data_IF_526834477319
#
_entry.id   IF_526834477319
#
_cell.length_a   1.000
_cell.length_b   1.000
_cell.length_c   1.000
_cell.angle_alpha   90.00
_cell.angle_beta   90.00
_cell.angle_gamma   90.00
#
_symmetry.space_group_name_H-M   'P 1'
#
loop_
_entity.id
_entity.type
_entity.pdbx_description
1 polymer ?
#
# COMPACT_ATOMS: atom_id res chain seq x y z
N UNK A 1 22.07 20.49 8.16
CA UNK A 1 20.63 20.39 8.26
C UNK A 1 19.85 19.98 7.29
N UNK A 2 20.46 19.14 5.94
CA UNK A 2 20.16 18.02 5.44
C UNK A 2 20.34 16.59 6.12
N UNK A 3 21.27 16.41 7.28
CA UNK A 3 21.81 15.49 7.93
C UNK A 3 20.54 14.23 7.85
N UNK A 4 19.70 14.83 8.27
CA UNK A 4 18.47 13.48 9.20
C UNK A 4 17.78 13.36 8.20
N UNK A 5 17.29 13.80 7.10
CA UNK A 5 16.63 13.39 5.83
C UNK A 5 17.41 12.48 5.02
N UNK A 6 18.24 12.52 5.13
CA UNK A 6 19.29 11.62 4.52
C UNK A 6 19.58 10.64 4.89
N UNK A 7 19.90 10.77 6.80
CA UNK A 7 19.77 9.57 7.81
C UNK A 7 18.40 8.91 7.58
N UNK A 8 17.26 9.33 7.14
CA UNK A 8 16.15 8.90 7.19
C UNK A 8 16.07 7.91 5.79
N UNK A 9 16.58 8.66 4.66
CA UNK A 9 16.58 7.51 3.24
C UNK A 9 17.85 6.47 3.43
N UNK A 10 18.23 6.72 4.59
CA UNK A 10 19.59 5.84 4.32
C UNK A 10 19.44 4.81 5.79
N UNK A 11 18.31 4.84 6.32
CA UNK A 11 17.46 3.85 7.04
C UNK A 11 16.19 2.94 6.44
N UNK A 12 15.42 3.81 5.94
CA UNK A 12 14.38 3.21 4.92
C UNK A 12 14.67 3.01 3.68
N UNK A 13 15.83 1.56 3.72
CA UNK A 13 15.88 0.82 2.37
C UNK A 13 14.83 0.36 1.40
N UNK A 14 13.82 0.13 1.84
CA UNK A 14 12.54 -0.21 0.96
C UNK A 14 11.52 1.09 -0.17
N UNK A 15 12.15 2.82 1.01
CA UNK A 15 11.41 3.51 0.38
C UNK A 15 9.83 3.44 0.42
N UNK A 16 9.88 2.70 1.70
CA UNK A 16 8.06 2.62 2.41
C UNK A 16 7.61 3.91 2.64
N UNK A 17 8.07 4.76 3.03
CA UNK A 17 7.89 6.20 3.68
C UNK A 17 7.63 6.54 5.25
N UNK A 18 8.01 5.23 6.01
CA UNK A 18 8.17 4.75 7.18
C UNK A 18 8.99 3.61 7.30
N UNK A 19 10.00 4.37 8.98
CA UNK A 19 10.88 3.35 9.15
C UNK A 19 10.39 2.80 10.19
N UNK A 20 10.75 1.21 9.91
CA UNK A 20 9.84 -0.25 10.76
C UNK A 20 11.37 0.11 11.92
N UNK A 21 11.09 -0.59 12.96
CA UNK A 21 11.95 -0.68 14.19
C UNK A 21 13.18 -2.11 13.78
N UNK A 22 12.72 -3.13 12.91
CA UNK A 22 13.58 -4.18 12.25
C UNK A 22 14.85 -3.17 10.90
N UNK A 23 14.10 -2.09 10.31
CA UNK A 23 15.10 -1.61 9.85
C UNK A 23 15.98 -0.33 10.70
N UNK A 24 15.57 0.01 11.62
CA UNK A 24 16.19 1.38 12.49
C UNK A 24 17.58 0.15 13.36
N UNK A 25 16.69 -1.17 13.71
CA UNK A 25 17.78 -1.97 14.52
C UNK A 25 18.97 -2.80 13.56
N UNK A 26 18.29 -3.01 12.32
CA UNK A 26 19.59 -3.17 10.79
C UNK A 26 20.18 -1.94 10.73
N UNK A 27 19.42 -0.85 10.76
CA UNK A 27 20.75 0.39 10.77
C UNK A 27 21.77 0.56 11.68
N UNK A 28 21.14 0.41 12.75
CA UNK A 28 22.29 0.81 14.48
C UNK A 28 22.71 -0.44 14.65
N UNK A 29 22.80 -1.87 13.76
CA UNK A 29 23.61 -2.44 13.73
C UNK A 29 24.70 -2.68 12.79
N UNK A 30 24.92 -1.88 11.82
CA UNK A 30 25.40 -1.44 10.41
C UNK A 30 26.28 -0.71 11.14
N UNK A 31 26.01 0.20 11.95
CA UNK A 31 26.25 2.05 12.27
C UNK A 31 27.20 1.57 14.16
N UNK A 32 27.12 0.31 14.60
CA UNK A 32 27.71 -0.15 16.24
C UNK A 32 26.92 0.79 16.88
N UNK A 33 25.59 0.78 16.94
CA UNK A 33 24.99 1.63 17.76
C UNK A 33 24.02 0.77 18.89
N UNK A 34 23.89 0.97 19.81
CA UNK A 34 23.45 0.25 20.99
C UNK A 34 22.08 -0.08 20.55
N UNK A 35 21.42 -0.86 20.99
CA UNK A 35 19.79 -1.31 20.84
C UNK A 35 18.90 -0.17 22.05
N UNK A 36 19.38 0.38 22.56
CA UNK A 36 18.65 1.51 23.38
C UNK A 36 18.27 2.62 22.68
N UNK A 37 19.03 3.00 21.80
CA UNK A 37 18.97 3.77 20.21
C UNK A 37 17.90 4.01 20.06
N UNK A 38 17.19 2.76 19.15
CA UNK A 38 15.97 2.42 18.38
C UNK A 38 15.02 2.90 19.72
N UNK A 39 15.30 2.28 20.78
CA UNK A 39 14.03 2.74 21.89
C UNK A 39 13.49 3.79 22.24
N UNK A 40 14.64 4.52 21.91
CA UNK A 40 14.77 6.08 22.08
C UNK A 40 14.22 7.03 20.92
N UNK A 41 14.48 6.59 19.91
CA UNK A 41 14.16 6.84 18.46
C UNK A 41 12.97 6.69 18.81
N UNK A 42 12.34 5.56 18.31
CA UNK A 42 10.41 5.35 18.50
C UNK A 42 10.09 6.64 19.40
N UNK A 43 10.39 6.24 20.93
CA UNK A 43 10.04 7.22 22.15
C UNK A 43 10.12 8.62 21.63
N UNK A 44 10.87 9.24 20.90
CA UNK A 44 10.96 10.67 20.13
C UNK A 44 10.21 11.15 19.35
N UNK A 45 10.18 10.01 18.22
CA UNK A 45 9.42 9.84 16.74
C UNK A 45 8.13 9.70 16.62
N UNK A 46 7.81 8.43 17.24
CA UNK A 46 6.88 7.98 17.81
C UNK A 46 5.63 8.11 18.55
N UNK A 47 5.18 9.38 18.27
CA UNK A 47 4.01 9.68 19.00
C UNK A 47 2.65 9.16 18.96
N UNK A 48 2.54 8.08 18.07
CA UNK A 48 1.19 7.18 18.35
C UNK A 48 1.29 6.22 18.32
N UNK A 49 2.86 5.27 18.81
CA UNK A 49 3.20 4.60 19.67
C UNK A 49 3.09 3.33 18.26
N UNK A 50 3.09 3.82 16.99
CA UNK A 50 2.77 2.84 15.89
C UNK A 50 3.91 1.66 16.13
N UNK A 51 5.08 1.86 16.50
CA UNK A 51 5.77 1.07 16.38
C UNK A 51 6.82 1.39 14.94
N UNK A 52 6.13 2.10 13.97
CA UNK A 52 7.85 2.59 13.12
C UNK A 52 7.42 4.09 13.02
N UNK A 53 8.24 4.99 12.48
CA UNK A 53 8.45 6.48 12.37
C UNK A 53 7.92 6.40 11.38
N UNK A 54 6.77 6.89 11.26
CA UNK A 54 6.97 7.82 9.57
C UNK A 54 7.54 9.18 9.32
N UNK A 55 7.80 9.26 8.17
CA UNK A 55 8.07 10.47 7.37
C UNK A 55 7.51 12.16 8.03
N UNK A 56 6.24 12.00 8.25
CA UNK A 56 5.81 12.99 8.76
C UNK A 56 5.96 13.57 10.17
N UNK A 57 5.35 12.36 11.01
CA UNK A 57 6.34 12.26 12.76
C UNK A 57 7.26 13.18 12.96
N UNK A 58 8.46 12.17 12.00
CA UNK A 58 10.00 12.81 12.01
C UNK A 58 9.94 14.04 11.21
N UNK A 59 9.57 14.56 10.19
CA UNK A 59 9.84 16.14 10.31
C UNK A 59 8.99 17.03 11.28
N UNK A 60 7.27 16.51 11.78
CA UNK A 60 6.73 17.19 12.67
C UNK A 60 7.89 17.64 13.77
N UNK A 61 8.44 16.23 14.09
CA UNK A 61 8.89 16.41 15.55
C UNK A 61 10.63 17.16 15.82
N UNK A 62 10.91 17.32 14.61
CA UNK A 62 12.10 18.00 14.12
C UNK A 62 11.70 19.62 13.21
N UNK A 63 10.48 19.86 13.65
CA UNK A 63 10.22 21.43 12.85
C UNK A 63 10.31 21.24 11.13
N UNK A 64 10.90 20.35 10.50
CA UNK A 64 11.52 20.07 9.18
C UNK A 64 10.37 20.19 8.44
N UNK A 65 10.60 20.76 7.06
CA UNK A 65 9.40 20.00 5.87
C UNK A 65 10.21 18.89 5.29
N UNK A 66 8.72 17.64 5.21
CA UNK A 66 9.15 16.77 4.28
C UNK A 66 9.92 17.02 3.46
N UNK A 67 10.77 16.34 2.57
CA UNK A 67 11.63 16.76 1.45
C UNK A 67 10.65 16.27 0.23
N UNK A 68 10.26 16.88 -0.43
CA UNK A 68 9.88 16.78 -2.39
C UNK A 68 10.14 15.54 -2.76
N UNK A 69 11.34 15.49 -2.81
CA UNK A 69 11.98 14.94 -3.39
C UNK A 69 12.31 13.37 -3.11
N UNK A 70 12.15 13.00 -2.13
CA UNK A 70 11.79 12.01 -1.04
C UNK A 70 10.71 11.39 -1.03
N UNK A 71 9.54 12.24 -0.72
CA UNK A 71 8.23 11.98 -0.93
C UNK A 71 7.91 11.28 -2.44
N UNK A 72 8.59 11.74 -3.43
CA UNK A 72 8.33 11.28 -4.79
C UNK A 72 8.92 10.06 -5.45
N UNK A 73 10.17 9.87 -4.30
CA UNK A 73 10.69 8.46 -4.57
C UNK A 73 10.04 7.26 -3.87
N UNK A 74 9.52 7.43 -2.21
CA UNK A 74 8.20 6.96 -1.45
C UNK A 74 7.11 6.50 -2.69
N UNK A 75 6.78 7.38 -3.35
CA UNK A 75 5.06 7.17 -4.33
C UNK A 75 5.73 6.57 -5.46
N UNK A 76 7.14 6.34 -6.03
CA UNK A 76 7.23 5.87 -6.94
C UNK A 76 7.77 4.33 -6.89
N UNK A 77 8.38 4.14 -5.66
CA UNK A 77 8.16 2.81 -5.02
C UNK A 77 6.95 2.12 -4.14
N UNK A 78 6.04 3.22 -3.94
CA UNK A 78 4.92 2.65 -3.60
C UNK A 78 4.22 2.13 -4.49
N UNK A 79 4.21 2.84 -5.57
CA UNK A 79 3.58 2.39 -6.99
C UNK A 79 4.37 1.10 -7.88
N UNK A 80 5.67 0.75 -7.16
CA UNK A 80 6.21 -0.10 -8.21
C UNK A 80 6.04 -1.23 -7.17
N UNK A 81 6.05 -1.46 -5.79
CA UNK A 81 6.48 -2.46 -4.89
C UNK A 81 4.79 -3.23 -4.82
N UNK A 82 4.11 -3.16 -5.12
CA UNK A 82 2.97 -3.33 -5.32
C UNK A 82 1.80 -2.73 -6.19
N UNK A 83 1.33 -3.20 -7.24
CA UNK A 83 -0.10 -2.85 -8.34
C UNK A 83 -1.25 -2.55 -7.15
N UNK A 84 -1.20 -1.61 -5.67
CA UNK A 84 -2.19 -1.60 -4.66
C UNK A 84 -2.86 -0.91 -5.34
N UNK A 85 -3.11 -0.48 -6.94
CA UNK A 85 -4.38 -0.35 -7.44
C UNK A 85 -3.97 -1.32 -8.97
N UNK A 86 -4.81 -2.07 -8.41
CA UNK A 86 -5.38 -3.04 -9.91
C UNK A 86 -6.51 -2.09 -10.04
N UNK A 87 -6.48 -0.84 -10.91
CA UNK A 87 -7.92 -0.51 -10.94
C UNK A 87 -8.51 -1.51 -11.78
N UNK A 88 -9.33 -2.32 -10.80
CA UNK A 88 -10.03 -3.17 -11.21
C UNK A 88 -11.54 -2.94 -12.12
N UNK A 89 -11.80 -1.78 -11.41
CA UNK A 89 -12.96 -1.01 -11.38
C UNK A 89 -12.48 -0.05 -12.42
N UNK A 90 -11.49 -0.12 -13.38
CA UNK A 90 -11.65 1.16 -14.65
C UNK A 90 -12.42 0.81 -15.41
N UNK A 91 -13.24 1.95 -15.87
CA UNK A 91 -14.16 1.29 -17.04
C UNK A 91 -15.66 1.12 -16.39
N UNK A 92 -15.69 0.54 -15.24
CA UNK A 92 -16.84 -0.26 -14.55
C UNK A 92 -17.67 0.69 -13.81
N UNK A 93 -18.95 0.83 -14.44
CA UNK A 93 -19.76 1.57 -13.30
C UNK A 93 -20.76 1.08 -12.62
N UNK A 94 -20.45 1.07 -10.82
CA UNK A 94 -21.52 0.64 -10.19
C UNK A 94 -22.48 1.40 -10.09
N UNK A 95 -23.41 0.56 -10.97
CA UNK A 95 -25.09 1.04 -10.82
C UNK A 95 -25.52 1.06 -9.45
N UNK A 96 -25.72 -0.21 -8.60
CA UNK A 96 -26.53 -0.84 -7.00
C UNK A 96 -25.23 -1.85 -6.76
N UNK A 97 -25.22 -1.40 -5.32
CA UNK A 97 -24.42 -2.36 -4.37
C UNK A 97 -25.54 -2.89 -3.19
N UNK A 98 -26.11 -4.28 -3.26
CA UNK A 98 -26.64 -5.07 -2.40
C UNK A 98 -25.52 -5.25 -1.01
N UNK A 99 -26.34 -5.54 -0.05
CA UNK A 99 -26.12 -5.61 1.39
C UNK A 99 -25.26 -6.83 1.38
N UNK A 100 -25.36 -7.65 0.06
CA UNK A 100 -24.53 -9.10 0.33
C UNK A 100 -23.56 -9.12 -0.31
N UNK A 101 -23.07 -7.98 -1.31
CA UNK A 101 -22.03 -8.00 -2.11
C UNK A 101 -20.51 -7.82 -1.59
N UNK A 102 -20.16 -8.18 -1.34
CA UNK A 102 -18.68 -8.33 -0.44
C UNK A 102 -17.54 -7.52 -1.63
N UNK A 103 -16.45 -7.43 -1.44
CA UNK A 103 -15.81 -7.22 -2.30
C UNK A 103 -14.97 -8.04 -2.96
N UNK A 104 -14.82 -8.92 -2.87
CA UNK A 104 -14.72 -10.28 -3.12
C UNK A 104 -15.25 -11.00 -4.32
N UNK A 105 -16.43 -11.07 -4.23
CA UNK A 105 -17.58 -10.99 -4.96
C UNK A 105 -17.71 -9.84 -5.87
N UNK A 106 -17.85 -8.59 -5.72
CA UNK A 106 -17.73 -7.35 -6.80
C UNK A 106 -16.08 -7.73 -7.76
N UNK A 107 -14.91 -7.96 -7.02
CA UNK A 107 -13.84 -8.40 -8.43
C UNK A 107 -13.96 -9.86 -9.32
N UNK A 108 -14.32 -10.81 -8.49
CA UNK A 108 -14.94 -12.16 -9.14
C UNK A 108 -15.74 -11.55 -10.55
N UNK A 109 -17.27 -10.41 -9.96
CA UNK A 109 -18.04 -10.39 -11.02
C UNK A 109 -17.19 -9.77 -12.24
N UNK A 110 -16.82 -8.50 -11.72
CA UNK A 110 -15.99 -7.84 -12.96
C UNK A 110 -14.66 -8.93 -13.54
N UNK A 111 -14.05 -9.66 -12.71
CA UNK A 111 -12.93 -10.42 -13.87
C UNK A 111 -13.83 -11.60 -14.83
N UNK A 112 -15.25 -11.81 -14.08
CA UNK A 112 -16.05 -12.55 -15.36
C UNK A 112 -16.97 -11.71 -16.42
N UNK A 113 -17.08 -10.49 -15.93
CA UNK A 113 -17.51 -9.90 -17.09
C UNK A 113 -16.80 -9.33 -18.07
N UNK A 114 -15.67 -9.05 -17.74
CA UNK A 114 -14.19 -9.06 -18.51
C UNK A 114 -14.28 -9.90 -19.30
N UNK A 115 -14.04 -11.75 -18.69
CA UNK A 115 -13.94 -12.51 -19.71
C UNK A 115 -14.63 -13.07 -20.27
N UNK A 116 -15.95 -12.71 -20.19
CA UNK A 116 -17.46 -12.93 -20.98
C UNK A 116 -17.37 -12.48 -22.16
N UNK A 117 -16.49 -10.80 -22.08
CA UNK A 117 -16.95 -9.98 -23.43
C UNK A 117 -15.82 -10.15 -24.26
N UNK A 118 -14.58 -11.03 -23.60
CA UNK A 118 -13.94 -11.18 -24.33
C UNK A 118 -13.88 -12.72 -25.50
N UNK A 119 -15.09 -13.25 -24.69
CA UNK A 119 -15.34 -14.34 -25.75
C UNK A 119 -16.12 -14.53 -26.15
N UNK A 120 -17.80 -13.96 -25.60
CA UNK A 120 -18.83 -13.12 -26.07
C UNK A 120 -19.15 -11.97 -26.62
N UNK A 121 -19.85 -11.91 -27.52
CA UNK A 121 -20.48 -10.12 -27.92
C UNK A 121 -21.74 -10.07 -27.71
N UNK A 122 -22.19 -11.07 -27.37
CA UNK A 122 -24.11 -10.93 -26.96
C UNK A 122 -23.98 -10.73 -25.63
N UNK A 123 -25.06 -10.32 -25.53
CA UNK A 123 -25.23 -9.46 -24.10
C UNK A 123 -25.51 -10.75 -23.29
N UNK A 124 -26.96 -11.25 -23.67
CA UNK A 124 -27.54 -12.65 -23.12
C UNK A 124 -26.42 -13.87 -23.04
N UNK A 125 -25.31 -14.04 -23.46
CA UNK A 125 -24.34 -15.09 -23.65
C UNK A 125 -23.39 -14.65 -22.60
N UNK A 126 -23.48 -13.56 -22.37
CA UNK A 126 -22.10 -12.82 -21.41
C UNK A 126 -22.92 -12.87 -20.01
N UNK A 127 -23.76 -12.55 -20.19
CA UNK A 127 -24.66 -12.57 -18.77
C UNK A 127 -25.20 -14.12 -18.18
N UNK A 128 -25.28 -15.34 -19.23
CA UNK A 128 -25.57 -16.56 -19.03
C UNK A 128 -23.93 -17.02 -18.65
N UNK A 129 -22.75 -16.80 -19.23
CA UNK A 129 -21.66 -17.27 -18.69
C UNK A 129 -21.46 -16.77 -17.43
N UNK A 130 -21.24 -15.50 -16.95
CA UNK A 130 -20.93 -14.91 -15.79
C UNK A 130 -22.09 -15.87 -14.66
N UNK A 131 -23.22 -15.71 -15.23
CA UNK A 131 -24.24 -16.85 -13.99
C UNK A 131 -23.47 -17.97 -13.83
N UNK A 132 -23.35 -19.03 -14.72
CA UNK A 132 -22.70 -20.21 -14.58
C UNK A 132 -21.29 -20.27 -14.05
N UNK A 133 -20.76 -19.20 -14.19
CA UNK A 133 -19.08 -19.32 -13.07
C UNK A 133 -19.40 -19.15 -11.83
N UNK A 134 -20.67 -18.07 -11.48
CA UNK A 134 -21.08 -17.63 -10.07
C UNK A 134 -22.12 -19.24 -9.57
N UNK A 135 -22.52 -19.79 -10.27
CA UNK A 135 -22.87 -20.92 -9.60
C UNK A 135 -22.12 -22.28 -9.20
N UNK A 136 -20.97 -22.41 -10.38
CA UNK A 136 -20.08 -22.90 -10.32
C UNK A 136 -19.15 -22.88 -8.30
N UNK A 137 -18.98 -22.17 -8.32
CA UNK A 137 -18.64 -20.99 -6.92
C UNK A 137 -19.00 -21.07 -5.54
N UNK A 138 -20.23 -21.72 -5.70
CA UNK A 138 -21.90 -21.49 -4.46
C UNK A 138 -21.52 -23.27 -4.06
N UNK A 139 -21.27 -24.16 -5.16
CA UNK A 139 -21.08 -25.38 -4.76
C UNK A 139 -19.77 -25.85 -4.03
#
# INVERSE_FOLDING_TARGET
MADFLTAFESIDTDFSGEITREELEAYCRKQNFDEKFVQKWLNLFDADNSGTISIDEYCDTLGLRPNTEYMEKVQVQRSNAAPADDDWMNGVKVIAVAEALDEDLMRLIVRLAREAQAKHTVEKDIAMYIKDRLDEKDQ
#
